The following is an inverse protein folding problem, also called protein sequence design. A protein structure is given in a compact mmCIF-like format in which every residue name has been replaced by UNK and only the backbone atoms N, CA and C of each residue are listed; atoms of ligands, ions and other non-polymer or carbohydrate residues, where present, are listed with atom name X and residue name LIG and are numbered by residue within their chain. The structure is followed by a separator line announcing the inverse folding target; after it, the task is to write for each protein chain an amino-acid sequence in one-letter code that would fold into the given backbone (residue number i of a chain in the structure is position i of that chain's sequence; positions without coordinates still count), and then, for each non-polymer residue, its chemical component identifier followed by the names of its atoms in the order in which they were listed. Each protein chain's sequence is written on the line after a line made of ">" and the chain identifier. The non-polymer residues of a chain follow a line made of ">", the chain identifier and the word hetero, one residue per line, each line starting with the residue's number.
data_IF_591717961629
#
_entry.id   IF_591717961629
#
_cell.length_a   1.000
_cell.length_b   1.000
_cell.length_c   1.000
_cell.angle_alpha   90.00
_cell.angle_beta   90.00
_cell.angle_gamma   90.00
#
_symmetry.space_group_name_H-M   'P 1'
#
loop_
_entity.id
_entity.type
_entity.pdbx_description
1 polymer ?
#
# COMPACT_ATOMS: atom_id res chain seq x y z
N UNK A 1 -3.36 36.01 10.46
CA UNK A 1 -2.11 36.63 9.09
C UNK A 1 -0.90 35.85 9.13
N UNK A 2 0.12 36.20 9.88
CA UNK A 2 1.23 35.49 9.63
C UNK A 2 0.88 33.72 10.03
N UNK A 3 0.22 33.80 11.21
CA UNK A 3 -0.17 32.40 12.59
C UNK A 3 -0.51 31.37 11.02
N UNK A 4 -1.50 32.23 10.12
CA UNK A 4 -2.56 30.92 9.13
C UNK A 4 -1.54 30.84 7.82
N UNK A 5 -0.62 31.32 7.24
CA UNK A 5 -0.07 31.08 6.17
C UNK A 5 1.24 29.88 7.01
N UNK A 6 1.88 30.04 8.25
CA UNK A 6 2.57 29.01 8.75
C UNK A 6 1.68 27.61 8.89
N UNK A 7 0.51 27.80 9.35
CA UNK A 7 -0.40 26.48 9.55
C UNK A 7 -0.68 25.95 8.03
N UNK A 8 -0.55 26.76 7.16
CA UNK A 8 -1.09 26.25 6.00
C UNK A 8 -0.10 25.87 5.39
N UNK A 9 1.22 26.48 5.50
CA UNK A 9 2.93 25.72 4.82
C UNK A 9 2.88 24.36 5.97
N UNK A 10 2.39 24.61 6.94
CA UNK A 10 2.74 23.03 7.37
C UNK A 10 2.02 21.65 6.79
N UNK A 11 0.66 22.26 7.01
CA UNK A 11 -0.21 21.11 6.71
C UNK A 11 0.12 21.21 4.83
N UNK A 12 0.84 21.82 3.99
CA UNK A 12 1.20 21.24 2.88
C UNK A 12 2.61 20.36 2.72
N UNK A 13 3.48 21.19 3.94
CA UNK A 13 4.71 20.49 4.30
C UNK A 13 4.23 18.81 4.42
N UNK A 14 3.55 18.53 5.33
CA UNK A 14 2.83 16.99 5.83
C UNK A 14 2.42 16.16 4.51
N UNK A 15 1.54 16.99 3.83
CA UNK A 15 1.12 16.38 2.48
C UNK A 15 2.04 15.94 1.56
N UNK A 16 3.19 16.43 1.29
CA UNK A 16 4.30 16.47 0.42
C UNK A 16 4.98 15.23 1.26
N UNK A 17 5.31 14.69 2.41
CA UNK A 17 5.97 14.00 3.14
C UNK A 17 5.02 12.76 2.76
N UNK A 18 4.16 13.00 3.16
CA UNK A 18 2.72 11.65 2.76
C UNK A 18 2.96 11.30 1.19
N UNK A 19 2.64 11.96 0.83
CA UNK A 19 3.19 11.82 -1.04
C UNK A 19 3.85 10.94 -0.85
N UNK A 20 5.19 11.37 -0.38
CA UNK A 20 6.96 10.83 -0.59
C UNK A 20 6.53 9.64 -0.30
N UNK A 21 6.23 9.45 1.58
CA UNK A 21 5.94 8.10 2.13
C UNK A 21 5.29 6.99 1.33
N UNK A 22 4.37 7.22 0.86
CA UNK A 22 3.57 6.90 -0.18
C UNK A 22 3.62 5.70 -1.57
N UNK A 23 4.69 6.86 -1.71
CA UNK A 23 5.65 6.46 -3.30
C UNK A 23 6.61 5.58 -3.04
N UNK A 24 7.36 5.72 -1.91
CA UNK A 24 7.90 4.55 -1.06
C UNK A 24 8.08 3.13 -0.76
N UNK A 25 6.91 3.21 -0.52
CA UNK A 25 5.80 1.98 0.10
C UNK A 25 6.02 1.25 -1.29
N UNK A 26 5.57 1.42 -2.51
CA UNK A 26 5.71 1.03 -3.46
C UNK A 26 6.97 0.17 -4.30
N UNK A 27 7.84 0.84 -3.76
CA UNK A 27 9.37 0.34 -4.59
C UNK A 27 10.21 -0.68 -3.85
N UNK A 28 10.10 -1.81 -4.88
CA UNK A 28 10.67 -2.78 -4.66
C UNK A 28 12.31 -2.62 -3.92
N UNK A 29 12.17 -2.95 -2.72
CA UNK A 29 13.66 -2.63 -1.89
C UNK A 29 14.28 -3.52 -1.55
N UNK A 30 13.83 -5.03 -2.16
CA UNK A 30 14.63 -6.28 -1.97
C UNK A 30 14.15 -6.84 -1.01
N UNK A 31 13.35 -6.79 0.03
CA UNK A 31 12.96 -7.12 1.66
C UNK A 31 11.35 -7.37 0.70
N UNK A 32 10.60 -8.36 1.66
CA UNK A 32 9.27 -8.67 1.24
C UNK A 32 8.30 -7.60 2.39
N UNK A 33 7.81 -7.08 1.27
CA UNK A 33 6.54 -6.08 2.20
C UNK A 33 5.25 -6.25 1.83
N UNK A 34 4.30 -6.35 2.18
CA UNK A 34 3.04 -6.66 1.87
C UNK A 34 2.31 -5.85 1.23
N UNK A 35 2.77 -4.20 1.32
CA UNK A 35 2.20 -3.19 0.73
C UNK A 35 2.37 -3.46 -0.95
N UNK A 36 3.48 -4.07 -1.56
CA UNK A 36 3.53 -4.00 -2.68
C UNK A 36 2.58 -4.53 -3.45
N UNK A 37 1.94 -6.05 -2.93
CA UNK A 37 0.78 -6.52 -4.01
C UNK A 37 -0.38 -6.32 -3.31
N UNK A 38 -0.86 -5.58 -1.86
CA UNK A 38 -1.99 -5.50 -1.56
C UNK A 38 -2.92 -4.07 -2.32
N UNK A 39 -2.02 -3.48 -3.09
CA UNK A 39 -3.38 -2.60 -4.40
C UNK A 39 -3.40 -3.14 -5.39
N UNK A 40 -2.79 -4.64 -5.29
CA UNK A 40 -2.92 -5.00 -6.68
C UNK A 40 -4.47 -5.48 -7.15
N UNK A 41 -5.33 -4.84 -8.35
CA UNK A 41 -6.13 -4.79 -8.63
C UNK A 41 -6.14 -6.71 -9.15
N UNK A 42 -6.79 -7.26 -8.63
CA UNK A 42 -7.29 -8.41 -9.14
C UNK A 42 -8.88 -8.52 -9.39
N UNK A 43 -9.06 -9.68 -10.65
CA UNK A 43 -10.54 -9.99 -11.35
C UNK A 43 -10.95 -10.64 -10.35
N UNK A 44 -12.00 -10.65 -9.88
CA UNK A 44 -12.76 -11.52 -9.17
C UNK A 44 -14.08 -11.27 -9.54
N UNK A 45 -14.77 -12.42 -10.32
CA UNK A 45 -15.65 -12.67 -10.97
C UNK A 45 -16.31 -11.66 -11.91
N UNK A 46 -14.71 -10.74 -12.70
CA UNK A 46 -15.48 -10.09 -13.50
C UNK A 46 -15.55 -8.23 -12.85
N UNK A 47 -14.68 -8.12 -12.00
CA UNK A 47 -14.79 -7.15 -10.81
C UNK A 47 -13.50 -6.61 -10.86
N UNK A 48 -12.42 -6.01 -10.77
CA UNK A 48 -11.39 -5.84 -10.71
C UNK A 48 -11.42 -5.11 -9.12
N UNK A 49 -10.84 -6.35 -8.64
CA UNK A 49 -10.96 -5.92 -6.53
C UNK A 49 -9.62 -6.28 -6.31
N UNK A 50 -9.25 -5.10 -5.19
CA UNK A 50 -8.15 -5.33 -4.22
C UNK A 50 -7.57 -6.47 -3.63
N UNK A 51 -6.18 -7.35 -3.78
CA UNK A 51 -6.20 -8.27 -3.60
C UNK A 51 -6.09 -8.82 -2.17
N UNK A 52 -5.86 -7.37 -1.19
CA UNK A 52 -6.12 -7.49 0.24
C UNK A 52 -7.09 -7.99 0.34
N UNK A 53 -8.16 -7.66 -0.03
CA UNK A 53 -9.39 -7.80 0.14
C UNK A 53 -9.84 -9.93 -0.14
N UNK A 54 -9.30 -10.29 -1.27
CA UNK A 54 -9.14 -11.35 -1.42
C UNK A 54 -8.15 -12.44 -0.56
N UNK A 55 -7.22 -11.92 -0.40
CA UNK A 55 -6.59 -13.13 0.66
C UNK A 55 -5.66 -12.32 2.02
N UNK A 56 -5.31 -13.50 2.66
CA UNK A 56 -4.49 -12.78 3.63
C UNK A 56 -2.82 -12.69 2.76
N UNK A 57 -1.82 -11.88 3.34
CA UNK A 57 -0.71 -11.44 2.42
C UNK A 57 0.00 -10.92 4.11
N UNK A 58 0.78 -12.10 4.47
CA UNK A 58 2.22 -12.33 5.81
C UNK A 58 3.53 -12.07 4.59
N UNK A 59 4.48 -12.10 5.79
CA UNK A 59 5.62 -11.86 5.48
C UNK A 59 6.56 -12.96 6.38
N UNK A 60 6.41 -13.86 6.37
CA UNK A 60 6.90 -14.72 7.42
C UNK A 60 8.80 -14.83 7.07
N UNK A 61 9.01 -14.47 6.54
CA UNK A 61 10.64 -14.08 6.14
C UNK A 61 11.01 -12.87 5.34
N UNK A 62 12.07 -12.09 5.71
CA UNK A 62 12.48 -10.88 4.77
C UNK A 62 12.70 -11.28 3.02
N UNK A 63 12.37 -12.64 2.66
CA UNK A 63 12.22 -12.69 1.24
C UNK A 63 11.15 -13.28 0.57
N UNK A 64 9.99 -13.82 1.70
CA UNK A 64 9.45 -14.69 1.36
C UNK A 64 7.60 -13.94 1.73
N UNK A 65 7.09 -13.77 0.37
CA UNK A 65 6.08 -13.31 0.98
C UNK A 65 4.61 -14.55 0.39
N UNK A 66 4.06 -14.38 1.74
CA UNK A 66 3.34 -15.50 1.38
C UNK A 66 1.76 -15.16 1.12
N UNK A 67 0.72 -15.33 0.16
CA UNK A 67 -0.38 -14.65 -0.41
C UNK A 67 -1.74 -15.93 0.33
N UNK A 68 -2.58 -16.04 0.87
CA UNK A 68 -3.47 -17.06 1.26
C UNK A 68 -5.05 -16.52 0.74
N UNK A 69 -5.79 -16.79 -0.27
CA UNK A 69 -6.45 -16.20 -0.48
C UNK A 69 -7.57 -17.11 0.52
N UNK A 70 -9.11 -16.24 0.28
CA UNK A 70 -9.84 -17.09 1.24
C UNK A 70 -10.98 -17.84 0.68
N UNK A 71 -10.98 -17.65 -0.86
CA UNK A 71 -11.53 -18.68 -2.05
C UNK A 71 -10.52 -19.11 -2.66
N UNK A 72 -10.02 -20.37 -3.12
CA UNK A 72 -9.21 -21.27 -3.53
C UNK A 72 -9.87 -21.49 -5.36
N UNK A 73 -10.97 -21.26 -5.40
CA UNK A 73 -11.69 -21.36 -6.72
C UNK A 73 -11.81 -19.88 -7.54
N UNK A 74 -11.50 -18.99 -6.69
CA UNK A 74 -11.59 -17.67 -7.53
C UNK A 74 -10.82 -17.55 -8.55
#
# INVERSE_FOLDING_TARGET
>A
MTKDVLKETEERMNKAADALRDSLVTIRTGRASPALVERLPVEYYGTPTPLNQLATISVPEPRLLTIRPWDPNA
#
